data_IF_634302883480
#
_entry.id   IF_634302883480
#
_cell.length_a   1.000
_cell.length_b   1.000
_cell.length_c   1.000
_cell.angle_alpha   90.00
_cell.angle_beta   90.00
_cell.angle_gamma   90.00
#
_symmetry.space_group_name_H-M   'P 1'
#
loop_
_entity.id
_entity.type
_entity.pdbx_description
1 polymer ?
#
# COMPACT_ATOMS: atom_id res chain seq x y z
N UNK A 1 -6.61 -13.07 16.11
CA UNK A 1 -5.09 -12.14 16.22
C UNK A 1 -3.93 -12.73 16.07
N UNK A 2 -3.60 -14.24 15.64
CA UNK A 2 -2.06 -14.69 15.62
C UNK A 2 -1.89 -14.14 14.12
N UNK A 3 -2.84 -14.10 13.04
CA UNK A 3 -2.22 -14.43 11.96
C UNK A 3 -1.74 -12.57 11.75
N UNK A 4 -2.54 -11.47 11.55
CA UNK A 4 -2.35 -10.16 12.00
C UNK A 4 -1.04 -9.97 12.87
N UNK A 5 -1.13 -10.33 13.94
CA UNK A 5 0.03 -10.27 14.54
C UNK A 5 1.69 -10.53 14.27
N UNK A 6 1.15 -11.91 13.26
CA UNK A 6 3.07 -12.19 12.45
C UNK A 6 2.54 -11.32 11.16
N UNK A 7 1.88 -10.88 10.77
CA UNK A 7 1.98 -10.17 9.53
C UNK A 7 2.41 -8.77 9.92
N UNK A 8 2.40 -8.22 11.20
CA UNK A 8 2.91 -6.65 11.31
C UNK A 8 4.22 -6.79 11.86
N UNK A 9 4.42 -7.61 12.62
CA UNK A 9 5.88 -8.29 13.38
C UNK A 9 6.71 -8.65 12.04
N UNK A 10 6.25 -9.23 11.03
CA UNK A 10 7.13 -9.82 9.82
C UNK A 10 7.55 -8.39 9.16
N UNK A 11 6.75 -7.14 9.27
CA UNK A 11 6.73 -6.28 8.53
C UNK A 11 7.41 -5.22 9.43
N UNK A 12 7.61 -5.58 10.60
CA UNK A 12 8.83 -4.27 11.94
C UNK A 12 7.75 -3.51 12.01
N UNK A 13 6.46 -3.97 11.99
CA UNK A 13 5.27 -2.79 12.52
C UNK A 13 4.98 -3.59 14.22
N UNK A 14 3.93 -2.71 14.66
CA UNK A 14 3.39 -2.54 16.03
C UNK A 14 2.01 -2.55 15.76
N UNK A 15 1.20 -3.92 16.33
CA UNK A 15 -0.28 -3.46 16.30
C UNK A 15 -0.80 -3.26 18.10
N UNK A 16 -1.75 -2.46 18.22
CA UNK A 16 -2.11 -2.07 19.11
C UNK A 16 -4.19 -2.83 19.27
N UNK A 17 -4.76 -2.89 20.02
CA UNK A 17 -5.92 -2.93 20.34
C UNK A 17 -6.48 -2.55 21.37
N UNK A 18 -7.72 -1.80 20.91
CA UNK A 18 -7.97 -1.12 22.33
C UNK A 18 -9.82 -1.71 22.21
N UNK A 19 -10.21 -2.41 23.34
CA UNK A 19 -11.71 -2.55 23.30
C UNK A 19 -12.01 -2.25 24.59
N UNK A 20 -13.58 -1.44 24.46
CA UNK A 20 -14.46 -1.78 25.69
C UNK A 20 -15.75 -2.46 25.23
N UNK A 21 -16.22 -3.20 26.56
CA UNK A 21 -17.19 -4.09 26.61
C UNK A 21 -18.86 -3.40 25.52
N UNK A 22 -19.35 -3.59 25.19
CA UNK A 22 -20.75 -2.98 24.59
C UNK A 22 -20.07 -2.16 23.13
N UNK A 23 -18.88 -1.16 22.89
CA UNK A 23 -18.35 -0.29 22.44
C UNK A 23 -17.64 -1.03 21.22
N UNK A 24 -17.59 -2.07 20.99
CA UNK A 24 -16.76 -2.78 19.80
C UNK A 24 -15.23 -2.37 20.10
N UNK A 25 -13.94 -2.91 19.05
CA UNK A 25 -13.12 -2.62 19.16
C UNK A 25 -12.05 -1.40 18.20
N UNK A 26 -10.66 -1.40 18.36
CA UNK A 26 -10.26 -0.63 17.76
C UNK A 26 -8.69 -1.31 17.54
N UNK A 27 -8.87 -1.36 16.32
CA UNK A 27 -7.47 -1.76 15.64
C UNK A 27 -6.13 -0.51 15.12
N UNK A 28 -5.11 -0.82 15.95
CA UNK A 28 -4.02 0.23 15.33
C UNK A 28 -2.87 -0.14 14.78
N UNK A 29 -2.54 -0.08 13.64
CA UNK A 29 -1.05 -0.69 13.13
C UNK A 29 -0.21 0.80 12.64
N UNK A 30 0.96 0.05 13.38
CA UNK A 30 2.10 1.59 13.00
C UNK A 30 3.01 0.13 11.99
N UNK A 31 3.23 1.21 11.07
CA UNK A 31 4.29 0.35 10.05
C UNK A 31 5.49 1.49 9.93
N UNK A 32 6.83 0.86 10.01
CA UNK A 32 7.91 1.98 9.03
C UNK A 32 7.55 2.61 8.16
N UNK A 33 7.64 4.01 8.15
CA UNK A 33 7.37 4.35 6.24
C UNK A 33 9.07 4.38 5.43
N UNK A 34 9.42 3.29 4.90
CA UNK A 34 10.26 3.59 4.05
C UNK A 34 10.14 4.61 3.16
N UNK A 35 11.12 5.86 3.90
CA UNK A 35 11.81 6.30 2.26
C UNK A 35 12.48 6.30 2.10
N UNK A 36 12.12 5.41 0.75
CA UNK A 36 12.88 5.36 -0.38
C UNK A 36 12.81 5.96 -1.71
N UNK A 37 13.37 6.61 -1.12
CA UNK A 37 13.51 7.87 -2.48
C UNK A 37 12.08 9.13 -2.27
N UNK A 38 12.28 10.17 -1.57
CA UNK A 38 11.64 11.24 -2.06
C UNK A 38 11.58 11.49 -3.31
N UNK A 39 10.59 11.06 -4.40
CA UNK A 39 10.96 11.35 -5.39
C UNK A 39 10.57 13.18 -5.43
N UNK A 40 11.50 13.63 -5.80
CA UNK A 40 11.07 15.26 -6.09
C UNK A 40 9.59 15.43 -6.96
N UNK A 41 8.97 16.21 -6.53
CA UNK A 41 7.36 16.34 -7.07
C UNK A 41 7.82 16.63 -8.34
N UNK A 42 7.97 16.01 -9.80
CA UNK A 42 8.03 16.69 -10.63
C UNK A 42 6.48 16.81 -12.14
N UNK A 43 6.27 17.54 -11.41
CA UNK A 43 4.82 18.14 -12.33
C UNK A 43 4.12 17.17 -13.12
N UNK A 44 3.34 17.56 -12.26
CA UNK A 44 1.53 16.82 -13.52
C UNK A 44 1.60 17.33 -15.10
N UNK A 45 2.43 17.80 -16.00
CA UNK A 45 2.18 17.89 -17.12
C UNK A 45 2.57 16.77 -17.77
N UNK A 46 1.87 15.94 -18.55
CA UNK A 46 0.51 15.75 -19.61
C UNK A 46 1.65 14.80 -20.37
N UNK A 47 1.29 13.43 -20.95
CA UNK A 47 1.32 13.09 -22.40
C UNK A 47 0.41 11.79 -22.15
N UNK A 48 -0.63 11.87 -22.93
CA UNK A 48 -1.78 10.61 -23.28
C UNK A 48 -1.18 9.78 -24.68
N UNK A 49 -1.09 8.64 -23.83
CA UNK A 49 -1.37 7.79 -25.69
C UNK A 49 -0.21 7.56 -26.20
N UNK A 50 0.50 6.48 -26.52
CA UNK A 50 1.22 5.82 -27.57
C UNK A 50 0.45 4.96 -27.43
N UNK A 51 -1.11 4.62 -27.96
CA UNK A 51 -0.83 3.10 -28.67
C UNK A 51 -0.47 2.75 -29.84
N UNK A 52 0.19 1.95 -29.60
CA UNK A 52 0.57 1.35 -30.68
C UNK A 52 -0.28 0.47 -31.53
N UNK A 53 -0.45 0.50 -32.66
CA UNK A 53 -1.78 -0.49 -33.04
C UNK A 53 -1.06 -1.93 -33.40
N UNK A 54 -1.33 -3.19 -32.58
CA UNK A 54 -1.32 -4.30 -33.28
C UNK A 54 -1.04 -4.51 -35.05
N UNK A 55 -0.29 -4.74 -35.70
CA UNK A 55 -0.33 -4.68 -37.08
C UNK A 55 -0.74 -6.90 -37.05
N UNK A 56 -1.58 -6.60 -37.72
CA UNK A 56 -2.55 -8.47 -37.90
C UNK A 56 -1.54 -8.96 -39.31
N UNK A 57 -0.47 -9.94 -39.07
CA UNK A 57 -0.21 -10.39 -40.58
C UNK A 57 -0.71 -11.98 -40.25
N UNK A 58 -1.77 -11.71 -41.29
CA UNK A 58 -2.21 -12.86 -42.09
C UNK A 58 -1.25 -13.41 -42.80
N UNK A 59 -1.02 -14.81 -42.72
CA UNK A 59 -0.73 -15.97 -43.67
C UNK A 59 -1.10 -16.95 -43.65
#
# INVERSE_FOLDING_TARGET
LPICQRIVKGHGGHLEVRSREGAGAEFVIRLPTTTAGAVPAASERGSLAEVVPLRRRHS
#
